data_IF_756727007422
#
_entry.id   IF_756727007422
#
_cell.length_a   1.000
_cell.length_b   1.000
_cell.length_c   1.000
_cell.angle_alpha   90.00
_cell.angle_beta   90.00
_cell.angle_gamma   90.00
#
_symmetry.space_group_name_H-M   'P 1'
#
loop_
_entity.id
_entity.type
_entity.pdbx_description
1 polymer ?
#
# COMPACT_ATOMS: atom_id res chain seq x y z
N UNK A 1 11.46 -13.78 -5.65
CA UNK A 1 10.24 -14.65 -5.76
C UNK A 1 9.53 -15.05 -6.43
N UNK A 2 9.93 -14.69 -7.46
CA UNK A 2 8.70 -16.12 -9.19
C UNK A 2 9.86 -16.98 -9.15
N UNK A 3 10.70 -17.04 -8.61
CA UNK A 3 11.29 -19.02 -8.90
C UNK A 3 10.98 -20.01 -7.87
N UNK A 4 10.30 -19.34 -6.11
CA UNK A 4 10.04 -19.62 -5.29
C UNK A 4 8.50 -20.25 -5.53
N UNK A 5 7.62 -19.09 -6.39
CA UNK A 5 6.43 -19.29 -6.37
C UNK A 5 6.02 -20.35 -7.83
N UNK A 6 6.94 -20.52 -8.78
CA UNK A 6 6.70 -21.34 -9.47
C UNK A 6 7.01 -22.81 -9.04
N UNK A 7 8.01 -23.23 -8.54
CA UNK A 7 8.27 -24.36 -7.37
C UNK A 7 6.99 -24.50 -6.76
N UNK A 8 6.50 -23.75 -6.22
CA UNK A 8 5.03 -23.86 -5.36
C UNK A 8 3.72 -24.63 -5.90
N UNK A 9 3.62 -23.64 -7.63
CA UNK A 9 2.95 -24.04 -8.40
C UNK A 9 3.22 -25.52 -8.74
N UNK A 10 4.39 -25.86 -9.26
CA UNK A 10 4.74 -27.37 -9.93
C UNK A 10 4.14 -28.08 -8.59
N UNK A 11 4.69 -28.32 -7.55
CA UNK A 11 4.83 -28.80 -6.43
C UNK A 11 3.10 -29.46 -5.89
N UNK A 12 2.11 -28.24 -5.74
CA UNK A 12 0.94 -28.46 -5.09
C UNK A 12 -0.02 -28.57 -6.33
N UNK A 13 0.52 -28.30 -7.71
CA UNK A 13 -0.74 -28.59 -8.49
C UNK A 13 -1.86 -27.60 -8.72
N UNK A 14 -1.43 -26.11 -7.85
CA UNK A 14 -2.36 -25.06 -7.21
C UNK A 14 -2.79 -24.32 -8.61
N UNK A 15 -3.89 -24.58 -8.95
CA UNK A 15 -4.62 -23.71 -10.23
C UNK A 15 -4.65 -22.30 -9.84
N UNK A 16 -5.57 -21.59 -8.58
CA UNK A 16 -5.57 -20.74 -8.12
C UNK A 16 -4.79 -20.28 -6.31
N UNK A 17 -4.24 -19.12 -6.23
CA UNK A 17 -3.74 -18.61 -5.24
C UNK A 17 -3.80 -17.25 -5.49
N UNK A 18 -4.05 -16.46 -4.10
CA UNK A 18 -3.74 -14.84 -3.79
C UNK A 18 -1.77 -14.66 -3.11
N UNK A 19 -1.55 -14.14 -3.69
CA UNK A 19 -0.15 -13.99 -2.71
C UNK A 19 -0.06 -12.37 -1.90
N UNK A 20 -0.14 -12.24 -1.30
CA UNK A 20 0.02 -11.03 -0.11
C UNK A 20 1.92 -10.89 0.35
N UNK A 21 1.95 -9.72 -0.14
CA UNK A 21 3.53 -9.04 0.34
C UNK A 21 3.62 -7.98 0.86
N UNK A 22 4.62 -7.53 1.66
CA UNK A 22 4.69 -6.22 1.69
C UNK A 22 5.41 -5.15 0.68
N UNK A 23 5.55 -4.17 1.00
CA UNK A 23 6.17 -3.07 0.02
C UNK A 23 7.84 -3.41 -1.18
N UNK A 24 8.64 -4.12 -0.39
CA UNK A 24 9.65 -4.57 -0.57
C UNK A 24 9.49 -5.31 -1.54
N UNK A 25 8.14 -6.49 -1.62
CA UNK A 25 8.55 -7.45 -2.91
C UNK A 25 7.05 -7.25 -3.85
N UNK A 26 6.82 -5.62 -3.74
CA UNK A 26 6.03 -4.96 -4.83
C UNK A 26 6.09 -4.62 -6.26
N UNK A 27 7.55 -5.25 -6.76
CA UNK A 27 8.12 -5.06 -8.30
C UNK A 27 7.37 -5.29 -9.25
N UNK A 28 7.42 -4.25 -10.41
CA UNK A 28 6.76 -4.59 -11.33
C UNK A 28 5.99 -6.03 -11.75
N UNK A 29 7.75 -6.61 -11.83
CA UNK A 29 7.20 -8.00 -12.58
C UNK A 29 7.02 -9.28 -11.38
N UNK A 30 6.62 -8.98 -10.69
CA UNK A 30 5.85 -9.41 -9.35
C UNK A 30 4.43 -9.49 -9.45
N UNK A 31 4.21 -8.42 -9.84
CA UNK A 31 2.76 -7.98 -9.90
C UNK A 31 2.30 -8.36 -11.23
N UNK A 32 2.90 -8.22 -12.22
CA UNK A 32 2.63 -9.02 -13.56
C UNK A 32 2.68 -10.34 -13.77
N UNK A 33 3.62 -10.83 -12.96
CA UNK A 33 3.83 -12.66 -12.78
C UNK A 33 2.42 -13.00 -12.08
N UNK A 34 1.51 -12.22 -11.35
CA UNK A 34 0.50 -12.71 -9.97
C UNK A 34 -0.50 -11.82 -11.13
N UNK A 35 -0.60 -10.96 -11.56
CA UNK A 35 -1.50 -10.80 -12.78
C UNK A 35 -2.08 -11.85 -13.74
N UNK A 36 -2.64 -12.92 -13.40
CA UNK A 36 -2.90 -14.19 -14.40
C UNK A 36 -4.05 -14.64 -14.15
N UNK A 37 -4.93 -14.58 -15.05
CA UNK A 37 -6.57 -15.12 -15.13
C UNK A 37 -7.16 -15.88 -16.69
N UNK A 38 -6.53 -17.06 -16.80
CA UNK A 38 -6.89 -17.93 -17.58
C UNK A 38 -7.58 -19.10 -17.40
N UNK A 39 -8.25 -19.70 -18.43
CA UNK A 39 -8.45 -21.47 -18.41
C UNK A 39 -7.93 -22.15 -17.33
N UNK A 40 -6.78 -22.06 -17.32
CA UNK A 40 -5.79 -23.13 -16.60
C UNK A 40 -5.19 -22.31 -15.37
N UNK A 41 -6.06 -21.52 -14.78
CA UNK A 41 -5.78 -21.23 -13.53
C UNK A 41 -5.88 -19.33 -13.30
N UNK A 42 -5.67 -18.70 -12.21
CA UNK A 42 -5.97 -17.42 -11.69
C UNK A 42 -4.85 -17.33 -10.51
N UNK A 43 -4.60 -16.32 -10.56
CA UNK A 43 -3.24 -15.50 -9.76
C UNK A 43 -3.74 -13.99 -9.37
N UNK A 44 -3.89 -13.99 -8.32
CA UNK A 44 -4.15 -12.71 -7.78
C UNK A 44 -3.04 -12.18 -7.12
N UNK A 45 -2.75 -11.12 -6.54
CA UNK A 45 -1.72 -10.48 -5.98
C UNK A 45 -2.21 -8.99 -4.59
N UNK A 46 -1.82 -9.24 -3.49
CA UNK A 46 -2.41 -7.93 -2.26
C UNK A 46 -0.79 -7.58 -2.22
N UNK A 47 -0.28 -5.99 -2.37
CA UNK A 47 0.82 -5.76 -1.78
C UNK A 47 0.86 -4.36 -1.62
N UNK A 48 1.07 -3.81 -0.21
CA UNK A 48 1.15 -2.67 0.40
C UNK A 48 2.46 -1.62 -0.48
N UNK A 49 1.63 -0.64 -0.64
CA UNK A 49 2.47 0.71 -1.27
C UNK A 49 2.87 1.96 -0.67
N UNK A 50 3.80 2.13 -0.60
CA UNK A 50 3.89 4.19 0.35
C UNK A 50 3.28 4.82 -0.45
N UNK A 51 2.72 5.29 0.03
CA UNK A 51 1.39 6.82 -0.43
C UNK A 51 3.01 7.87 -1.05
N UNK A 52 4.11 8.00 -0.77
CA UNK A 52 5.37 8.47 -1.05
C UNK A 52 5.38 8.90 -2.33
N UNK A 53 5.65 7.56 -3.11
CA UNK A 53 5.74 6.61 -3.88
C UNK A 53 4.67 6.46 -5.60
N UNK A 54 3.67 6.59 -4.89
CA UNK A 54 2.51 6.68 -6.15
C UNK A 54 2.48 8.41 -6.71
N UNK A 55 1.87 8.14 -8.04
CA UNK A 55 2.17 9.41 -8.85
C UNK A 55 1.36 10.32 -8.29
N UNK A 56 1.42 11.63 -9.34
CA UNK A 56 0.90 12.59 -8.40
C UNK A 56 -0.12 13.18 -8.45
N UNK A 57 -1.06 12.48 -9.58
CA UNK A 57 -2.82 12.65 -9.52
C UNK A 57 -3.23 11.01 -8.28
N UNK A 58 -2.53 10.19 -8.19
CA UNK A 58 -2.88 8.98 -7.51
C UNK A 58 -2.70 9.32 -5.92
N UNK A 59 -1.73 10.09 -5.81
CA UNK A 59 -1.54 10.61 -4.65
C UNK A 59 -2.59 11.77 -4.33
N UNK A 60 -2.90 12.64 -5.02
CA UNK A 60 -3.85 13.88 -4.61
C UNK A 60 -5.34 13.04 -4.40
N UNK A 61 -5.68 12.23 -4.93
CA UNK A 61 -6.64 11.51 -5.29
C UNK A 61 -6.81 10.52 -3.82
N UNK A 62 -5.20 10.15 -2.91
CA UNK A 62 -5.55 9.31 -2.07
C UNK A 62 -5.70 10.14 -0.71
N UNK A 63 -4.93 11.64 -0.88
CA UNK A 63 -5.27 12.24 0.27
C UNK A 63 -6.33 14.00 0.18
N UNK A 64 -7.13 13.10 -1.08
CA UNK A 64 -8.62 14.03 -0.58
C UNK A 64 -9.62 13.49 0.31
N UNK A 65 -9.46 14.39 1.44
CA UNK A 65 -10.60 14.59 2.41
C UNK A 65 -11.96 13.29 2.12
N UNK A 66 -12.60 13.92 0.86
CA UNK A 66 -13.57 13.68 0.53
C UNK A 66 -13.62 12.40 -0.11
N UNK A 67 -15.50 11.65 -0.09
CA UNK A 67 -15.48 10.34 -0.54
C UNK A 67 -15.10 8.66 0.07
N UNK A 68 -14.72 8.90 1.10
CA UNK A 68 -14.40 7.90 1.96
C UNK A 68 -15.80 6.58 2.24
N UNK A 69 -15.51 5.67 2.65
CA UNK A 69 -16.72 4.93 2.93
C UNK A 69 -16.67 3.56 3.69
N UNK A 70 -17.46 3.31 4.24
CA UNK A 70 -17.56 2.13 5.43
C UNK A 70 -17.23 1.07 4.50
N UNK A 71 -16.70 0.10 5.08
CA UNK A 71 -16.78 -1.50 4.19
C UNK A 71 -18.49 -2.22 4.39
N UNK A 72 -18.80 -1.79 5.37
CA UNK A 72 -20.42 -2.16 5.97
C UNK A 72 -21.96 -1.64 5.32
N UNK A 73 -21.31 -0.05 4.94
CA UNK A 73 -22.12 0.75 4.24
C UNK A 73 -23.09 0.58 2.80
N UNK A 74 -23.78 -0.38 3.47
CA UNK A 74 -24.64 -0.96 2.31
C UNK A 74 -25.55 0.39 1.29
N UNK A 75 -25.64 1.58 2.18
CA UNK A 75 -26.05 2.90 1.34
C UNK A 75 -24.96 3.46 0.93
N UNK A 76 -24.14 2.99 0.93
CA UNK A 76 -22.96 3.44 -0.04
C UNK A 76 -22.47 5.37 0.72
N UNK A 77 -22.53 5.85 1.90
CA UNK A 77 -22.93 6.80 2.38
C UNK A 77 -21.15 7.10 1.92
N UNK A 78 -20.77 8.21 1.40
CA UNK A 78 -19.66 9.05 1.31
C UNK A 78 -19.18 9.93 2.81
N UNK A 79 -18.35 9.85 3.30
CA UNK A 79 -17.08 10.37 4.69
C UNK A 79 -16.44 11.48 3.76
N UNK A 80 -16.62 12.75 4.70
CA UNK A 80 -15.17 13.48 4.68
C UNK A 80 -14.59 12.93 6.42
N UNK A 81 -13.23 12.53 5.84
CA UNK A 81 -12.50 12.57 6.60
C UNK A 81 -12.04 13.62 7.93
N UNK A 82 -12.39 14.73 7.72
CA UNK A 82 -12.45 16.03 8.52
C UNK A 82 -13.26 16.20 9.31
N UNK A 83 -14.54 15.33 9.05
CA UNK A 83 -15.83 15.93 9.96
C UNK A 83 -15.81 14.47 10.82
N UNK A 84 -15.49 14.03 10.99
CA UNK A 84 -15.34 12.79 11.38
C UNK A 84 -15.14 12.87 12.77
N UNK A 85 -16.15 12.10 14.04
CA UNK A 85 -16.38 12.41 15.13
C UNK A 85 -14.69 11.01 15.80
N UNK A 86 -14.53 11.70 16.86
CA UNK A 86 -13.05 11.22 17.67
C UNK A 86 -13.37 10.33 18.47
N UNK A 87 -14.81 10.34 19.18
CA UNK A 87 -15.31 8.98 20.00
C UNK A 87 -15.60 7.86 18.81
N UNK A 88 -17.14 8.56 18.04
CA UNK A 88 -17.30 7.31 17.79
C UNK A 88 -17.43 6.86 16.68
N UNK A 89 -16.32 7.88 15.83
CA UNK A 89 -15.30 7.03 14.96
C UNK A 89 -13.84 6.35 15.02
N UNK A 90 -13.64 6.52 16.23
CA UNK A 90 -12.33 5.86 16.65
C UNK A 90 -12.24 4.85 15.80
N UNK A 91 -12.53 3.81 15.89
CA UNK A 91 -12.39 2.55 15.69
C UNK A 91 -12.88 2.04 14.56
N UNK A 92 -13.62 2.65 13.18
CA UNK A 92 -13.89 2.66 12.06
C UNK A 92 -12.74 2.48 11.49
N UNK A 93 -13.20 1.95 10.03
CA UNK A 93 -11.53 1.98 8.97
C UNK A 93 -12.89 2.72 7.67
N UNK A 94 -12.06 3.80 7.12
CA UNK A 94 -13.33 4.02 6.11
C UNK A 94 -11.79 4.16 4.91
N UNK A 95 -12.45 3.48 3.30
CA UNK A 95 -11.66 3.21 2.25
C UNK A 95 -12.22 4.13 1.41
N UNK A 96 -11.31 4.27 0.38
CA UNK A 96 -11.62 4.29 -1.05
C UNK A 96 -10.52 3.39 -1.41
N UNK A 97 -11.56 3.30 -3.27
CA UNK A 97 -10.83 2.38 -3.84
C UNK A 97 -10.77 2.97 -5.44
N UNK A 98 -10.57 2.89 -6.47
CA UNK A 98 -10.63 2.65 -7.58
C UNK A 98 -9.51 1.79 -8.52
N UNK A 99 -9.82 1.45 -9.86
CA UNK A 99 -8.85 0.66 -10.46
C UNK A 99 -7.92 1.79 -11.04
N UNK A 100 -6.89 0.99 -11.80
CA UNK A 100 -5.97 1.63 -12.36
C UNK A 100 -5.59 1.11 -13.16
N UNK A 101 -4.33 1.61 -14.23
CA UNK A 101 -3.90 1.07 -15.15
C UNK A 101 -2.51 1.26 -15.23
N UNK A 102 -1.45 0.37 -15.16
CA UNK A 102 -0.33 1.23 -14.93
C UNK A 102 0.51 0.31 -15.89
N UNK A 103 1.25 1.15 -16.98
CA UNK A 103 2.45 0.80 -17.76
C UNK A 103 3.80 0.32 -16.81
N UNK A 104 4.16 -0.48 -17.24
CA UNK A 104 5.57 -0.56 -15.99
C UNK A 104 6.56 -1.27 -17.23
N UNK A 105 8.10 -1.19 -16.68
CA UNK A 105 8.87 -1.88 -18.01
C UNK A 105 9.26 -2.95 -16.39
N UNK A 106 9.34 -4.25 -17.12
CA UNK A 106 10.09 -5.62 -17.11
C UNK A 106 11.16 -6.28 -17.13
N UNK A 107 12.18 -6.83 -16.53
CA UNK A 107 13.16 -7.89 -17.18
C UNK A 107 12.60 -9.03 -17.50
N UNK A 108 13.22 -9.87 -18.70
CA UNK A 108 11.91 -10.94 -19.44
C UNK A 108 13.34 -11.93 -18.93
N UNK A 109 12.85 -13.28 -18.84
CA UNK A 109 14.07 -14.19 -18.53
C UNK A 109 15.11 -14.06 -19.17
N UNK A 110 14.94 -13.84 -20.67
CA UNK A 110 15.92 -13.32 -21.72
C UNK A 110 17.27 -12.58 -21.40
N UNK A 111 16.88 -11.77 -19.89
CA UNK A 111 17.80 -9.97 -20.07
C UNK A 111 16.92 -9.23 -20.65
N UNK A 112 15.86 -8.99 -21.53
CA UNK A 112 15.47 -7.88 -22.36
C UNK A 112 14.50 -6.87 -21.44
N UNK A 113 13.92 -6.35 -21.93
CA UNK A 113 13.23 -5.54 -21.25
C UNK A 113 11.83 -5.48 -21.92
N UNK A 114 10.51 -5.20 -21.52
CA UNK A 114 9.23 -5.30 -22.11
C UNK A 114 8.46 -4.21 -21.27
N UNK A 115 7.37 -3.47 -22.12
CA UNK A 115 6.57 -2.77 -21.42
C UNK A 115 5.51 -3.71 -21.01
N UNK A 116 4.52 -3.61 -19.89
CA UNK A 116 3.72 -4.16 -19.81
C UNK A 116 3.07 -3.22 -19.15
N UNK A 117 0.83 -3.07 -19.04
CA UNK A 117 0.19 -2.97 -18.23
C UNK A 117 -0.36 -3.81 -17.32
N UNK A 118 -0.55 -3.48 -16.41
CA UNK A 118 -0.52 -3.71 -15.26
C UNK A 118 -2.00 -3.27 -14.62
N UNK A 119 -3.33 -4.24 -14.85
CA UNK A 119 -4.88 -3.43 -14.07
C UNK A 119 -4.77 -3.69 -12.59
N UNK A 120 -5.44 -2.96 -11.52
CA UNK A 120 -5.10 -3.48 -10.23
C UNK A 120 -6.01 -1.72 -9.43
N UNK A 121 -6.65 -2.36 -8.17
CA UNK A 121 -7.22 -2.13 -7.76
C UNK A 121 -6.75 -1.34 -6.78
N UNK A 122 -6.10 -0.25 -6.82
CA UNK A 122 -5.58 0.47 -5.78
C UNK A 122 -6.82 1.22 -4.15
N UNK A 123 -6.14 0.35 -3.51
CA UNK A 123 -7.30 0.49 -2.10
C UNK A 123 -6.59 1.69 -1.31
N UNK A 124 -7.37 2.63 -0.71
CA UNK A 124 -6.84 3.05 0.48
C UNK A 124 -7.17 3.49 1.59
N UNK A 125 -6.96 3.13 3.00
CA UNK A 125 -7.79 2.99 4.48
C UNK A 125 -7.03 4.38 5.11
N UNK A 126 -8.03 4.74 5.52
CA UNK A 126 -7.98 5.64 6.85
C UNK A 126 -8.68 5.10 8.13
N UNK A 127 -7.77 5.46 9.19
CA UNK A 127 -8.31 5.11 10.63
C UNK A 127 -7.90 6.25 11.40
N UNK A 128 -9.27 6.79 12.71
CA UNK A 128 -8.27 7.90 13.43
C UNK A 128 -6.91 7.36 14.66
N UNK A 129 -7.89 5.83 14.75
CA UNK A 129 -6.92 5.27 15.88
C UNK A 129 -4.93 5.12 15.14
N UNK A 130 -5.07 5.03 13.78
CA UNK A 130 -4.12 4.35 12.97
C UNK A 130 -3.25 5.94 12.80
N UNK A 131 -3.60 6.59 12.25
CA UNK A 131 -3.51 7.95 12.37
C UNK A 131 -2.99 8.49 13.93
N UNK A 132 -3.41 8.75 14.73
CA UNK A 132 -3.16 9.03 16.21
C UNK A 132 -1.98 8.35 16.85
N UNK A 133 -1.75 6.75 16.67
CA UNK A 133 -0.65 6.31 16.81
C UNK A 133 0.55 6.90 15.56
N UNK A 134 0.60 6.73 14.35
CA UNK A 134 1.58 7.60 13.61
C UNK A 134 1.98 8.93 13.92
N UNK A 135 0.67 9.55 14.61
CA UNK A 135 1.01 11.04 15.38
C UNK A 135 1.96 10.92 16.79
N UNK A 136 2.06 10.04 17.79
CA UNK A 136 2.69 9.14 18.47
C UNK A 136 3.81 9.23 18.34
N UNK A 137 4.26 8.38 17.02
CA UNK A 137 5.36 7.99 16.65
C UNK A 137 6.12 8.87 16.56
N UNK A 138 5.83 10.11 15.57
CA UNK A 138 6.40 11.55 14.39
C UNK A 138 6.77 12.76 15.97
N UNK A 139 5.52 12.11 17.09
CA UNK A 139 6.16 13.53 18.29
C UNK A 139 7.10 13.00 18.90
N UNK A 140 7.26 11.93 19.29
CA UNK A 140 8.48 11.07 19.62
C UNK A 140 10.07 11.50 19.07
N UNK A 141 9.44 11.16 17.83
CA UNK A 141 10.72 11.54 17.07
C UNK A 141 10.96 12.91 16.96
N UNK A 142 10.23 14.05 16.94
CA UNK A 142 10.65 15.20 17.10
C UNK A 142 11.14 16.03 18.66
N UNK A 143 10.63 15.09 19.83
CA UNK A 143 10.96 15.19 20.86
C UNK A 143 12.53 14.95 21.55
N UNK A 144 12.94 13.65 20.54
CA UNK A 144 14.04 13.20 20.77
C UNK A 144 15.59 13.80 19.87
N UNK A 145 14.83 14.73 18.84
CA UNK A 145 15.78 15.55 17.89
C UNK A 145 15.57 17.03 18.77
N UNK A 146 14.61 17.79 19.54
CA UNK A 146 15.22 18.63 20.16
C UNK A 146 15.96 18.36 21.35
N UNK A 147 16.15 17.58 22.27
CA UNK A 147 16.65 16.81 22.93
C UNK A 147 18.07 16.92 22.53
N UNK A 148 18.42 16.15 21.27
CA UNK A 148 20.03 16.02 20.43
C UNK A 148 20.17 17.35 20.22
N UNK A 149 19.80 18.30 19.89
CA UNK A 149 19.76 19.90 19.80
C UNK A 149 20.17 20.57 20.89
N UNK A 150 19.27 20.46 22.05
CA UNK A 150 19.60 20.69 23.15
C UNK A 150 21.04 20.54 23.62
N UNK A 151 21.77 19.38 23.46
CA UNK A 151 22.57 18.60 24.00
C UNK A 151 24.12 18.98 22.95
N UNK A 152 23.69 19.86 22.57
CA UNK A 152 24.57 20.11 20.72
C UNK A 152 25.03 19.09 20.01
N UNK A 153 23.89 18.32 20.23
CA UNK A 153 24.08 17.00 19.32
C UNK A 153 23.64 17.12 17.62
N UNK A 154 23.93 16.96 16.60
CA UNK A 154 23.51 16.58 14.88
C UNK A 154 22.47 15.72 15.22
N UNK A 155 21.04 16.10 14.89
CA UNK A 155 20.18 15.14 14.67
C UNK A 155 20.13 14.34 13.27
N UNK A 156 20.82 13.66 13.23
CA UNK A 156 20.47 12.74 12.30
C UNK A 156 19.70 11.39 11.71
N UNK A 157 18.68 11.37 10.55
CA UNK A 157 18.16 10.50 10.51
C UNK A 157 18.19 8.96 11.24
N UNK A 158 19.96 8.72 11.41
CA UNK A 158 20.15 7.15 11.78
C UNK A 158 20.14 7.58 13.42
N UNK A 159 20.31 8.36 14.48
CA UNK A 159 20.00 8.65 15.71
C UNK A 159 18.56 8.94 15.78
N UNK A 160 17.74 9.25 15.14
CA UNK A 160 16.46 9.11 15.28
C UNK A 160 15.38 7.86 15.16
N UNK A 161 16.06 6.66 15.04
CA UNK A 161 15.42 5.78 14.86
C UNK A 161 15.83 4.94 16.31
N UNK A 162 16.74 5.10 16.91
CA UNK A 162 16.99 4.19 17.89
C UNK A 162 16.61 4.86 19.61
#
# INVERSE_FOLDING_TARGET
MIPLKKKMLEKFELSEFVVYTDAGLSSASNRYFNDYDKEDGCRAFITTQSLKKLKGHLKQWALDPTGWTLDDDISKTTYDIRELDETSDKDKIFYKSRWIKEKSTIRTENGTTKTVEIEQQLIVSYSIKYRDYLRSIRNGQIERARKMVENGESATGKNMHE
#
